data_IF_490544323931
#
_entry.id   IF_490544323931
#
_cell.length_a   1.000
_cell.length_b   1.000
_cell.length_c   1.000
_cell.angle_alpha   90.00
_cell.angle_beta   90.00
_cell.angle_gamma   90.00
#
_symmetry.space_group_name_H-M   'P 1'
#
loop_
_entity.id
_entity.type
_entity.pdbx_description
1 polymer ?
#
# COMPACT_ATOMS: atom_id res chain seq x y z
N UNK A 1 -14.54 17.72 2.40
CA UNK A 1 -13.52 18.69 2.55
C UNK A 1 -12.92 19.04 1.47
N UNK A 2 -12.95 19.68 0.45
CA UNK A 2 -12.19 19.93 -0.31
C UNK A 2 -10.05 20.00 -0.40
N UNK A 3 -10.15 20.16 0.83
CA UNK A 3 -8.70 20.57 0.79
C UNK A 3 -8.08 19.47 2.18
N UNK A 4 -9.41 18.01 1.97
CA UNK A 4 -8.64 17.20 2.87
C UNK A 4 -7.59 16.56 2.19
N UNK A 5 -6.81 15.52 3.06
CA UNK A 5 -5.72 14.77 2.30
C UNK A 5 -6.24 13.43 2.22
N UNK A 6 -7.37 12.78 2.68
CA UNK A 6 -7.98 11.60 2.77
C UNK A 6 -8.93 11.67 1.03
N UNK A 7 -8.17 10.58 0.45
CA UNK A 7 -9.76 10.42 -1.17
C UNK A 7 -10.10 8.98 -0.91
N UNK A 8 -11.20 9.36 -0.58
CA UNK A 8 -12.38 8.12 -0.66
C UNK A 8 -12.43 7.45 -1.98
N UNK A 9 -12.04 6.73 -2.48
CA UNK A 9 -12.07 5.73 -3.52
C UNK A 9 -13.29 5.28 -3.88
N UNK A 10 -14.07 4.88 -2.72
CA UNK A 10 -15.39 3.35 -2.14
C UNK A 10 -14.32 2.13 -2.66
N UNK A 11 -15.08 1.40 -2.90
CA UNK A 11 -14.39 -0.54 -2.61
C UNK A 11 -13.49 -0.90 -4.19
N UNK A 12 -13.06 -0.11 -4.46
CA UNK A 12 -12.03 -0.13 -5.87
C UNK A 12 -10.50 -0.45 -5.76
N UNK A 13 -10.22 -1.37 -5.72
CA UNK A 13 -8.36 -1.65 -5.58
C UNK A 13 -7.60 -1.20 -7.00
N UNK A 14 -8.44 -0.80 -7.95
CA UNK A 14 -8.20 -0.74 -9.42
C UNK A 14 -7.52 1.15 -9.38
N UNK A 15 -8.87 1.61 -9.01
CA UNK A 15 -8.89 3.11 -8.51
C UNK A 15 -8.54 3.55 -7.39
N UNK A 16 -8.10 2.93 -6.50
CA UNK A 16 -6.89 3.80 -5.48
C UNK A 16 -5.95 3.67 -5.66
N UNK A 17 -5.54 2.46 -6.46
CA UNK A 17 -3.89 2.15 -6.93
C UNK A 17 -3.37 2.92 -8.30
N UNK A 18 -4.77 3.63 -9.28
CA UNK A 18 -4.39 4.42 -9.89
C UNK A 18 -4.27 6.23 -9.16
N UNK A 19 -4.73 6.60 -8.21
CA UNK A 19 -4.73 7.66 -7.46
C UNK A 19 -3.61 7.41 -6.52
N UNK A 20 -3.35 6.35 -6.07
CA UNK A 20 -1.65 5.99 -5.60
C UNK A 20 -0.64 6.19 -6.83
N UNK A 21 -0.73 6.05 -7.59
CA UNK A 21 0.01 6.35 -8.86
C UNK A 21 -0.03 7.55 -9.47
N UNK A 22 -0.75 7.88 -9.40
CA UNK A 22 -0.77 9.82 -9.87
C UNK A 22 -0.01 10.35 -8.87
N UNK A 23 -0.81 10.04 -7.66
CA UNK A 23 -0.09 10.90 -6.31
C UNK A 23 1.73 10.75 -6.59
N UNK A 24 2.03 9.08 -6.20
CA UNK A 24 3.34 9.01 -6.58
C UNK A 24 4.51 9.29 -7.28
N UNK A 25 3.71 9.67 -8.79
CA UNK A 25 4.60 10.23 -9.27
C UNK A 25 4.79 11.75 -9.68
N UNK A 26 3.82 12.40 -8.98
CA UNK A 26 3.78 13.67 -9.01
C UNK A 26 5.01 14.30 -9.02
N UNK A 27 5.91 14.05 -8.49
CA UNK A 27 7.38 14.62 -8.16
C UNK A 27 8.08 15.11 -9.70
N UNK A 28 7.97 13.78 -10.55
CA UNK A 28 8.33 13.76 -11.94
C UNK A 28 7.46 14.51 -12.67
N UNK A 29 6.06 14.76 -12.39
CA UNK A 29 5.40 15.07 -13.44
C UNK A 29 5.05 16.13 -13.50
N UNK A 30 5.00 16.97 -12.30
CA UNK A 30 4.45 18.34 -12.10
C UNK A 30 5.58 19.06 -11.05
N UNK A 31 6.78 18.54 -10.46
CA UNK A 31 7.64 19.20 -9.75
C UNK A 31 6.69 19.35 -7.86
N UNK A 32 5.51 18.40 -7.55
CA UNK A 32 4.96 18.19 -6.52
C UNK A 32 5.25 17.37 -5.69
N UNK A 33 6.11 16.95 -4.42
CA UNK A 33 6.63 15.91 -3.84
C UNK A 33 5.33 15.61 -2.85
N UNK A 34 4.78 14.23 -3.84
CA UNK A 34 3.27 14.00 -2.51
C UNK A 34 3.79 12.46 -2.29
N UNK A 35 3.42 11.67 -0.95
CA UNK A 35 3.90 10.37 -0.46
C UNK A 35 2.75 9.88 -0.11
N UNK A 36 1.80 9.55 -0.86
CA UNK A 36 0.76 8.59 -1.20
C UNK A 36 0.73 7.62 -0.02
N UNK A 37 -0.18 7.19 0.54
CA UNK A 37 -0.64 5.52 1.08
C UNK A 37 -2.31 5.21 0.63
N UNK A 38 -1.59 3.82 0.06
CA UNK A 38 -2.86 3.03 -0.15
C UNK A 38 -3.46 2.38 1.02
N UNK A 39 -4.08 2.15 1.54
CA UNK A 39 -4.63 1.46 2.60
C UNK A 39 -6.11 0.24 1.98
N UNK A 40 -5.33 -1.33 1.97
CA UNK A 40 -6.28 -2.03 1.21
C UNK A 40 -6.90 -2.89 2.22
N UNK A 41 -7.46 -3.79 2.19
CA UNK A 41 -7.61 -4.98 2.63
C UNK A 41 -6.90 -6.37 2.19
N UNK A 42 -5.80 -6.33 3.39
CA UNK A 42 -4.45 -7.22 3.18
C UNK A 42 -4.74 -8.48 1.89
N UNK A 43 -6.01 -9.55 2.47
CA UNK A 43 -6.01 -10.37 1.56
C UNK A 43 -6.18 -10.22 0.59
N UNK A 44 -6.97 -9.35 -0.08
CA UNK A 44 -7.22 -9.15 -1.88
C UNK A 44 -6.46 -7.69 -2.31
N UNK A 45 -6.20 -6.64 -1.41
CA UNK A 45 -5.81 -5.35 -2.39
C UNK A 45 -4.45 -5.76 -2.93
N UNK A 46 -3.44 -6.27 -2.48
CA UNK A 46 -2.11 -6.29 -3.06
C UNK A 46 -2.77 -6.96 -4.21
N UNK A 47 -2.66 -8.36 -3.95
CA UNK A 47 -2.90 -9.46 -5.56
C UNK A 47 -3.71 -8.92 -6.28
N UNK A 48 -4.71 -8.25 -6.66
CA UNK A 48 -5.76 -7.42 -7.05
C UNK A 48 -5.17 -6.63 -8.19
N UNK A 49 -3.90 -5.92 -7.49
CA UNK A 49 -3.74 -4.68 -8.40
C UNK A 49 -1.98 -5.33 -8.74
N UNK A 50 -1.53 -6.36 -8.65
CA UNK A 50 0.02 -6.69 -8.98
C UNK A 50 0.09 -5.96 -10.14
N UNK A 51 -0.33 -6.08 -11.12
CA UNK A 51 -0.06 -4.95 -12.28
C UNK A 51 0.35 -3.79 -12.30
N UNK A 52 -0.93 -2.90 -11.75
CA UNK A 52 -0.30 -1.71 -10.91
C UNK A 52 0.65 -1.61 -10.11
N UNK A 53 1.24 -2.02 -9.39
CA UNK A 53 2.14 -2.41 -8.08
C UNK A 53 3.10 -2.41 -9.41
N UNK A 54 3.62 -3.12 -10.27
CA UNK A 54 4.54 -3.35 -11.29
C UNK A 54 4.71 -1.82 -12.18
N UNK A 55 3.48 -1.47 -12.72
CA UNK A 55 3.47 -0.25 -13.03
C UNK A 55 4.08 0.92 -12.47
N UNK A 56 3.82 1.09 -11.46
CA UNK A 56 4.16 1.68 -10.44
C UNK A 56 5.53 1.58 -10.17
N UNK A 57 6.53 0.67 -9.50
CA UNK A 57 7.58 0.14 -9.85
C UNK A 57 8.23 0.68 -11.03
N UNK A 58 7.74 0.68 -12.08
CA UNK A 58 8.28 1.12 -13.58
C UNK A 58 8.48 2.59 -13.50
N UNK A 59 7.35 3.48 -12.97
CA UNK A 59 7.05 5.07 -13.01
C UNK A 59 8.23 5.62 -11.70
N UNK A 60 8.93 4.43 -10.77
CA UNK A 60 9.10 5.10 -10.05
C UNK A 60 8.68 5.93 -8.77
N UNK A 61 7.77 5.19 -8.94
CA UNK A 61 6.24 6.01 -8.15
C UNK A 61 6.43 5.97 -6.52
N UNK A 62 6.31 6.76 -5.34
CA UNK A 62 6.75 6.74 -4.10
C UNK A 62 5.37 6.53 -3.06
N UNK A 63 6.03 6.14 -2.32
CA UNK A 63 4.53 5.66 -1.18
C UNK A 63 3.92 4.55 -0.45
N UNK A 64 3.37 4.21 0.15
CA UNK A 64 3.21 2.99 1.42
C UNK A 64 2.06 2.82 0.71
N UNK A 65 2.16 1.32 0.73
CA UNK A 65 0.99 0.27 0.41
C UNK A 65 0.99 -0.34 1.84
N UNK A 66 -0.19 -0.09 2.64
CA UNK A 66 -0.39 -0.60 4.11
C UNK A 66 -1.82 -1.53 4.05
N UNK A 67 -1.42 -2.78 4.04
CA UNK A 67 -2.19 -3.94 4.19
C UNK A 67 -3.19 -3.78 5.94
N UNK A 68 -4.14 -3.39 5.80
CA UNK A 68 -5.12 -3.96 7.07
C UNK A 68 -5.74 -4.88 6.97
N UNK A 69 -5.96 -5.76 8.28
CA UNK A 69 -6.59 -6.72 9.37
C UNK A 69 -6.11 -8.04 8.70
N UNK A 70 -4.80 -7.90 8.74
CA UNK A 70 -3.95 -9.04 7.95
C UNK A 70 -3.64 -10.19 8.98
N UNK A 71 -3.78 -9.99 10.57
CA UNK A 71 -3.31 -11.04 11.30
C UNK A 71 -4.69 -12.28 11.16
N UNK A 72 -4.24 -13.62 11.58
CA UNK A 72 -5.06 -14.73 11.18
C UNK A 72 -6.04 -14.83 12.44
N UNK A 73 -5.51 -14.34 13.80
CA UNK A 73 -6.38 -14.77 15.21
C UNK A 73 -7.01 -13.82 14.96
N UNK A 74 -7.04 -12.20 14.31
CA UNK A 74 -8.19 -11.15 14.55
C UNK A 74 -9.26 -11.32 13.60
N UNK A 75 -8.70 -12.16 12.54
CA UNK A 75 -9.83 -12.65 11.69
C UNK A 75 -10.89 -13.90 11.46
N UNK A 76 -10.52 -14.78 12.92
CA UNK A 76 -11.66 -15.98 13.02
C UNK A 76 -12.78 -15.85 12.71
N UNK A 77 -13.23 -14.71 13.37
CA UNK A 77 -14.96 -14.91 13.02
C UNK A 77 -15.37 -14.34 11.83
N UNK A 78 -14.22 -14.22 10.68
CA UNK A 78 -14.89 -13.83 9.46
C UNK A 78 -14.33 -15.12 8.50
N UNK A 79 -13.48 -15.80 8.55
CA UNK A 79 -12.80 -17.22 8.57
C UNK A 79 -11.55 -17.06 7.31
N UNK A 80 -11.61 -18.09 6.76
CA UNK A 80 -10.23 -18.61 6.12
C UNK A 80 -10.00 -17.36 5.09
N UNK A 81 -10.68 -17.42 4.26
CA UNK A 81 -10.64 -16.55 3.13
C UNK A 81 -10.76 -15.26 3.63
N UNK A 82 -10.38 -14.15 4.44
CA UNK A 82 -10.52 -13.28 4.92
C UNK A 82 -8.54 -13.44 6.06
N UNK A 83 -8.23 -14.37 5.85
CA UNK A 83 -7.13 -14.67 6.45
C UNK A 83 -5.72 -14.54 5.90
N UNK A 84 -5.07 -13.35 5.75
CA UNK A 84 -4.07 -13.18 4.88
C UNK A 84 -2.53 -13.52 5.76
N UNK A 85 -1.94 -14.03 4.56
CA UNK A 85 -0.66 -15.20 4.73
C UNK A 85 0.59 -15.41 3.50
N UNK A 86 -0.06 -14.54 2.65
CA UNK A 86 0.82 -15.08 1.42
C UNK A 86 0.98 -13.61 0.84
N UNK A 87 0.88 -12.47 1.17
CA UNK A 87 0.96 -11.07 0.99
C UNK A 87 2.25 -10.81 0.75
N UNK A 88 3.30 -11.54 1.77
CA UNK A 88 4.71 -11.31 1.47
C UNK A 88 5.46 -12.10 0.42
N UNK A 89 4.52 -13.45 0.30
CA UNK A 89 5.39 -13.99 -1.00
C UNK A 89 4.73 -13.20 -2.71
N UNK A 90 3.95 -12.26 -2.48
CA UNK A 90 3.49 -11.80 -3.52
C UNK A 90 4.45 -10.59 -3.98
N UNK A 91 4.86 -9.29 -2.52
CA UNK A 91 6.10 -8.49 -2.40
C UNK A 91 7.50 -9.38 -2.90
N UNK A 92 7.71 -10.36 -2.64
CA UNK A 92 9.32 -10.66 -2.96
C UNK A 92 9.34 -10.42 -4.79
N UNK A 93 8.31 -10.73 -5.77
CA UNK A 93 8.32 -10.12 -6.87
C UNK A 93 8.86 -9.27 -7.47
N UNK A 94 8.28 -8.17 -6.33
CA UNK A 94 8.62 -6.92 -6.94
C UNK A 94 10.07 -6.04 -6.24
N UNK A 95 11.38 -5.87 -7.09
CA UNK A 95 12.58 -5.69 -6.59
C UNK A 95 12.28 -4.06 -5.81
N UNK A 96 11.64 -3.38 -6.45
CA UNK A 96 11.65 -2.26 -5.40
C UNK A 96 10.43 -1.99 -4.37
N UNK A 97 9.52 -3.08 -3.83
CA UNK A 97 9.13 -3.16 -2.73
C UNK A 97 9.84 -3.46 -1.35
N UNK A 98 9.56 -2.74 -0.25
CA UNK A 98 10.39 -3.57 0.38
C UNK A 98 8.96 -3.77 1.82
N UNK A 99 8.87 -5.12 2.34
CA UNK A 99 7.76 -5.62 2.44
C UNK A 99 8.10 -5.91 4.32
N UNK A 100 6.94 -5.38 4.96
CA UNK A 100 7.11 -5.49 6.43
C UNK A 100 6.26 -6.02 7.03
N UNK A 101 5.87 -6.97 8.18
CA UNK A 101 4.94 -7.68 9.06
C UNK A 101 4.93 -7.05 10.27
N UNK A 102 5.07 -5.72 10.58
CA UNK A 102 4.83 -4.86 12.11
C UNK A 102 3.99 -5.35 13.22
N UNK A 103 4.05 -6.47 14.07
CA UNK A 103 3.34 -7.15 15.45
C UNK A 103 2.96 -5.68 16.30
N UNK A 104 3.42 -4.53 16.20
CA UNK A 104 2.96 -3.44 17.38
C UNK A 104 3.25 -2.00 16.65
N UNK A 105 2.42 -1.21 16.94
CA UNK A 105 2.21 -0.01 16.58
C UNK A 105 3.85 0.98 16.47
N UNK A 106 4.56 0.52 17.79
CA UNK A 106 5.85 1.16 17.48
C UNK A 106 6.95 0.78 16.12
N UNK A 107 6.82 -0.29 15.89
CA UNK A 107 7.04 -1.00 14.64
C UNK A 107 6.83 -0.23 13.36
N UNK A 108 5.12 0.10 12.93
CA UNK A 108 4.89 0.95 11.86
C UNK A 108 5.20 2.09 12.19
N UNK A 109 5.57 2.54 13.07
CA UNK A 109 5.68 3.93 13.11
C UNK A 109 7.46 4.29 12.29
N UNK A 110 8.14 3.45 13.04
CA UNK A 110 9.74 3.26 12.69
C UNK A 110 9.84 3.05 11.23
N UNK A 111 9.27 2.07 10.67
CA UNK A 111 8.71 1.43 9.20
C UNK A 111 8.83 2.71 8.77
N UNK A 112 7.16 3.49 8.62
CA UNK A 112 7.00 4.51 8.10
C UNK A 112 8.20 5.56 8.63
N UNK A 113 8.39 6.43 9.67
CA UNK A 113 9.35 6.88 9.19
C UNK A 113 10.89 7.03 8.63
N UNK A 114 11.39 5.60 8.57
CA UNK A 114 12.54 5.32 7.79
C UNK A 114 12.33 5.18 5.71
N UNK A 115 10.65 5.16 5.87
CA UNK A 115 10.52 5.15 4.10
C UNK A 115 10.57 6.66 4.05
N UNK A 116 9.46 7.48 4.69
CA UNK A 116 9.70 8.82 4.53
C UNK A 116 10.99 9.74 4.47
N UNK A 117 12.24 9.12 4.88
CA UNK A 117 13.69 9.54 4.58
C UNK A 117 14.40 9.01 3.45
N UNK A 118 13.72 7.91 2.89
CA UNK A 118 13.86 7.42 1.44
C UNK A 118 13.29 7.46 0.66
N UNK A 119 12.15 8.30 0.30
CA UNK A 119 11.35 8.68 -0.53
C UNK A 119 12.14 10.18 -0.72
#
# INVERSE_FOLDING_TARGET
AQDGQILEEGITEAGSMASFCAAGTAYSCHGINMIPFYIYYSMFGFQRVGDSIWAAADMRCKGFLIGGTAGRTTLNGEGLQHQDGHSHLNAIAFPTVRAYDPAFAYETAVIVFDGLRRL
#
